data_IF_066490855242
#
_entry.id   IF_066490855242
#
_cell.length_a   1.000
_cell.length_b   1.000
_cell.length_c   1.000
_cell.angle_alpha   90.00
_cell.angle_beta   90.00
_cell.angle_gamma   90.00
#
_symmetry.space_group_name_H-M   'P 1'
#
loop_
_entity.id
_entity.type
_entity.pdbx_description
1 polymer ?
#
# COMPACT_ATOMS: atom_id res chain seq x y z
N UNK A 1 12.08 2.88 18.75
CA UNK A 1 12.94 3.11 18.16
C UNK A 1 13.81 4.52 18.89
N UNK A 2 13.39 5.38 19.41
CA UNK A 2 13.63 6.59 19.87
C UNK A 2 14.35 6.02 21.55
N UNK A 3 13.35 5.52 22.26
CA UNK A 3 13.60 5.33 23.68
C UNK A 3 14.98 4.60 23.85
N UNK A 4 15.64 3.52 22.44
CA UNK A 4 16.95 2.64 22.69
C UNK A 4 18.09 4.18 22.17
N UNK A 5 18.37 4.87 21.00
CA UNK A 5 18.85 5.66 20.86
C UNK A 5 19.04 6.53 22.20
N UNK A 6 18.20 6.99 22.74
CA UNK A 6 18.28 7.54 24.09
C UNK A 6 19.12 6.86 24.90
N UNK A 7 19.03 5.88 25.48
CA UNK A 7 19.78 4.80 26.17
C UNK A 7 20.84 4.67 26.29
N UNK A 8 21.42 3.95 24.84
CA UNK A 8 22.91 4.57 24.54
C UNK A 8 23.99 5.95 24.72
N UNK A 9 22.96 6.58 24.29
CA UNK A 9 23.48 8.31 24.26
C UNK A 9 23.94 8.12 26.12
N UNK A 10 23.18 8.22 26.91
CA UNK A 10 23.25 8.05 28.56
C UNK A 10 24.12 7.15 28.67
N UNK A 11 24.40 5.96 28.04
CA UNK A 11 25.86 5.46 28.62
C UNK A 11 26.81 5.33 28.63
N UNK A 12 27.14 6.31 26.90
CA UNK A 12 27.96 7.02 26.49
C UNK A 12 28.74 8.18 26.96
N UNK A 13 27.50 9.06 27.25
CA UNK A 13 27.65 10.20 27.93
C UNK A 13 28.09 9.96 29.57
N UNK A 14 27.79 8.69 30.38
CA UNK A 14 28.16 8.31 31.55
C UNK A 14 29.50 7.26 31.50
N UNK A 15 30.04 6.79 30.70
CA UNK A 15 31.14 6.64 30.94
C UNK A 15 32.30 7.19 30.43
N UNK A 16 31.73 8.29 29.58
CA UNK A 16 32.82 8.77 29.06
C UNK A 16 33.26 10.12 30.25
N UNK A 17 32.81 10.48 30.94
CA UNK A 17 32.32 11.45 32.25
C UNK A 17 33.03 10.64 33.74
N UNK A 18 32.87 8.68 33.85
CA UNK A 18 33.59 8.96 34.75
C UNK A 18 34.62 8.26 34.63
N UNK A 19 35.19 7.68 33.71
CA UNK A 19 36.38 6.95 33.49
C UNK A 19 37.88 7.13 32.56
N UNK A 20 37.87 8.53 32.82
CA UNK A 20 39.25 9.20 32.14
C UNK A 20 39.62 8.66 30.54
N UNK A 21 38.71 8.09 30.14
CA UNK A 21 38.93 7.28 28.37
C UNK A 21 38.70 8.40 27.54
N UNK A 22 39.90 8.06 26.73
CA UNK A 22 40.21 9.07 25.55
C UNK A 22 38.77 9.38 24.84
N UNK A 23 38.10 10.08 24.57
CA UNK A 23 36.53 10.89 23.81
C UNK A 23 36.61 9.97 22.79
N UNK A 24 37.89 10.02 21.91
CA UNK A 24 37.93 9.11 20.79
C UNK A 24 37.32 7.46 20.58
N UNK A 25 37.59 7.05 21.96
CA UNK A 25 37.56 5.42 22.04
C UNK A 25 35.65 5.78 22.52
N UNK A 26 35.07 6.69 22.88
CA UNK A 26 33.48 6.67 23.66
C UNK A 26 32.80 6.57 22.19
N UNK A 27 33.36 7.47 21.11
CA UNK A 27 32.56 7.39 19.50
C UNK A 27 33.07 6.54 18.76
N UNK A 28 33.87 5.81 19.11
CA UNK A 28 34.41 4.27 18.06
C UNK A 28 32.75 3.66 18.52
N UNK A 29 32.68 3.03 19.84
CA UNK A 29 32.23 2.16 20.22
C UNK A 29 30.78 2.21 20.08
N UNK A 30 30.26 3.82 19.91
CA UNK A 30 28.87 4.23 19.92
C UNK A 30 28.37 3.71 17.95
N UNK A 31 29.58 3.95 16.92
CA UNK A 31 29.64 4.26 15.69
C UNK A 31 29.24 2.63 15.12
N UNK A 32 30.15 2.03 16.28
CA UNK A 32 30.54 0.14 16.01
C UNK A 32 29.20 -0.11 16.44
N UNK A 33 28.48 0.15 17.62
CA UNK A 33 27.15 -0.07 18.17
C UNK A 33 25.59 0.19 16.92
N UNK A 34 25.94 1.19 16.41
CA UNK A 34 24.71 1.44 15.16
C UNK A 34 24.97 0.61 14.01
N UNK A 35 26.23 0.86 13.68
CA UNK A 35 26.51 0.06 12.66
C UNK A 35 26.14 -1.87 12.86
N UNK A 36 26.08 -2.07 13.58
CA UNK A 36 25.73 -3.55 14.59
C UNK A 36 24.57 -3.45 14.74
N UNK A 37 23.63 -2.44 15.37
CA UNK A 37 22.11 -2.26 14.89
C UNK A 37 21.73 -2.51 13.78
N UNK A 38 22.29 -1.49 12.80
CA UNK A 38 21.97 -1.35 11.50
C UNK A 38 21.36 -2.67 10.49
N UNK A 39 23.22 -3.32 10.77
CA UNK A 39 23.25 -4.76 10.00
C UNK A 39 22.60 -5.78 10.62
N UNK A 40 22.15 -6.13 12.04
CA UNK A 40 21.51 -6.73 12.53
C UNK A 40 19.95 -6.63 12.60
N UNK A 41 19.35 -5.36 12.09
CA UNK A 41 18.26 -4.90 11.85
C UNK A 41 18.00 -5.43 10.23
N UNK A 42 18.59 -5.36 9.23
CA UNK A 42 18.80 -5.93 8.12
C UNK A 42 18.90 -6.72 8.06
N UNK A 43 19.68 -7.39 8.52
CA UNK A 43 20.10 -9.26 8.59
C UNK A 43 18.55 -10.14 9.03
N UNK A 44 18.06 -9.24 10.06
CA UNK A 44 16.85 -10.22 10.49
C UNK A 44 15.50 -10.15 9.06
N UNK A 45 16.00 -8.92 9.15
CA UNK A 45 14.49 -8.61 7.73
C UNK A 45 14.64 -9.87 6.52
N UNK A 46 16.02 -9.86 5.86
CA UNK A 46 16.43 -10.95 5.04
C UNK A 46 16.30 -12.34 5.63
N UNK A 47 16.55 -12.40 7.00
CA UNK A 47 16.33 -13.60 7.42
C UNK A 47 14.54 -14.19 7.50
N UNK A 48 13.99 -13.23 8.00
CA UNK A 48 12.71 -13.71 7.78
C UNK A 48 12.00 -13.94 6.77
N UNK A 49 12.30 -12.85 5.68
CA UNK A 49 11.52 -13.53 3.86
C UNK A 49 12.51 -14.80 3.40
N UNK A 50 13.39 -15.22 3.77
CA UNK A 50 14.20 -16.11 3.53
C UNK A 50 13.47 -17.60 4.19
N UNK A 51 13.62 -17.14 5.16
CA UNK A 51 12.64 -18.49 6.10
C UNK A 51 11.13 -18.39 5.58
N UNK A 52 10.65 -17.57 5.33
CA UNK A 52 9.19 -17.55 4.68
C UNK A 52 9.25 -18.21 3.20
N UNK A 53 9.79 -17.80 2.66
CA UNK A 53 10.23 -18.53 1.39
C UNK A 53 10.22 -19.83 1.37
N UNK A 54 11.34 -19.95 1.97
CA UNK A 54 12.08 -21.74 2.15
C UNK A 54 11.24 -22.49 2.69
N UNK A 55 9.72 -21.82 3.91
CA UNK A 55 8.97 -23.08 4.51
C UNK A 55 7.85 -23.01 3.45
N UNK A 56 7.25 -21.60 2.63
CA UNK A 56 6.68 -22.16 1.69
C UNK A 56 6.81 -23.29 0.17
N UNK A 57 8.57 -23.26 0.44
CA UNK A 57 9.29 -24.26 -0.72
C UNK A 57 8.80 -25.97 -0.17
N UNK A 58 9.10 -25.89 1.27
CA UNK A 58 9.42 -26.87 2.31
C UNK A 58 8.59 -27.66 2.36
N UNK A 59 7.04 -26.77 2.88
CA UNK A 59 5.87 -27.17 3.37
C UNK A 59 4.42 -26.45 2.71
N UNK A 60 4.27 -26.91 1.60
CA UNK A 60 3.19 -25.58 1.07
C UNK A 60 1.88 -26.19 1.29
N UNK A 61 1.28 -26.60 2.85
CA UNK A 61 0.18 -26.56 3.73
C UNK A 61 0.81 -25.57 4.90
N UNK A 62 1.85 -24.79 5.10
CA UNK A 62 2.01 -23.38 6.02
C UNK A 62 0.97 -22.62 5.41
N UNK A 63 -0.22 -22.26 6.55
CA UNK A 63 -0.88 -20.95 6.01
C UNK A 63 -0.40 -19.90 6.37
N UNK A 64 0.30 -19.73 4.75
CA UNK A 64 -0.28 -17.82 4.87
C UNK A 64 -1.30 -17.45 5.20
N UNK A 65 -0.94 -16.71 6.56
CA UNK A 65 -1.93 -15.93 7.05
C UNK A 65 -2.81 -15.43 6.06
N UNK A 66 -3.87 -16.27 6.01
CA UNK A 66 -5.06 -15.66 4.86
C UNK A 66 -5.30 -14.14 4.94
N UNK A 67 -5.20 -13.24 5.70
CA UNK A 67 -5.03 -11.90 6.77
C UNK A 67 -3.50 -11.05 5.89
N UNK A 68 -2.32 -11.58 5.26
CA UNK A 68 -1.55 -11.46 4.62
C UNK A 68 -1.68 -11.25 3.16
N UNK A 69 -2.13 -12.55 2.89
CA UNK A 69 -2.22 -13.20 1.56
C UNK A 69 -3.91 -12.02 0.84
N UNK A 70 -4.30 -11.66 1.63
CA UNK A 70 -5.73 -10.61 1.18
C UNK A 70 -5.11 -9.19 0.88
N UNK A 71 -4.41 -8.63 2.39
CA UNK A 71 -3.21 -7.57 1.66
C UNK A 71 -2.45 -7.52 0.41
N UNK A 72 -1.82 -8.38 0.55
CA UNK A 72 -1.02 -8.97 -0.69
C UNK A 72 -1.32 -8.61 -1.99
N UNK A 73 -2.67 -9.20 -1.90
CA UNK A 73 -4.08 -9.81 -3.02
C UNK A 73 -4.13 -8.37 -3.44
N UNK A 74 -4.44 -7.37 -2.58
CA UNK A 74 -5.45 -6.16 -3.28
C UNK A 74 -3.67 -5.11 -3.55
N UNK A 75 -2.95 -5.15 -2.77
CA UNK A 75 -1.42 -4.45 -3.73
C UNK A 75 -1.65 -4.83 -5.26
N UNK A 76 -1.81 -6.15 -5.44
CA UNK A 76 -1.06 -6.82 -6.82
C UNK A 76 -2.17 -6.35 -7.53
N UNK A 77 -3.19 -6.38 -7.32
CA UNK A 77 -4.63 -6.07 -8.22
C UNK A 77 -4.36 -4.30 -8.38
N UNK A 78 -3.84 -3.57 -7.68
CA UNK A 78 -4.08 -2.32 -7.39
C UNK A 78 -3.00 -2.05 -8.88
N UNK A 79 -1.49 -2.58 -8.14
CA UNK A 79 -0.25 -2.33 -8.74
C UNK A 79 -0.67 -3.09 -10.51
N UNK A 80 -0.94 -3.88 -10.73
CA UNK A 80 -1.86 -4.34 -11.94
C UNK A 80 -2.37 -3.19 -12.58
N UNK A 81 -3.49 -3.16 -12.07
CA UNK A 81 -4.39 -1.56 -12.62
C UNK A 81 -3.52 -0.41 -13.12
N UNK A 82 -2.52 -0.12 -11.96
CA UNK A 82 -1.64 1.07 -12.55
C UNK A 82 -0.63 1.05 -13.51
N UNK A 83 -0.34 -0.26 -13.75
CA UNK A 83 0.68 -0.83 -14.78
C UNK A 83 -0.01 -0.90 -16.54
N UNK A 84 -1.52 -1.39 -16.58
CA UNK A 84 -2.45 -1.16 -17.33
C UNK A 84 -2.70 0.43 -18.04
N UNK A 85 -2.99 1.28 -17.06
CA UNK A 85 -3.00 2.88 -16.95
C UNK A 85 -1.50 4.00 -17.64
N UNK A 86 -0.38 2.97 -17.30
CA UNK A 86 0.66 3.46 -17.93
C UNK A 86 0.99 3.20 -19.05
N UNK A 87 0.73 1.99 -19.47
CA UNK A 87 0.63 1.20 -20.84
C UNK A 87 -0.39 2.05 -21.47
N UNK A 88 -1.34 2.49 -21.63
CA UNK A 88 -2.38 3.37 -22.24
C UNK A 88 -1.49 4.32 -23.02
N UNK A 89 -2.28 4.57 -23.78
CA UNK A 89 -2.30 6.42 -24.61
C UNK A 89 -1.89 7.08 -23.80
N UNK A 90 -2.29 7.09 -22.81
CA UNK A 90 -2.25 8.09 -21.91
C UNK A 90 -0.86 8.61 -21.46
N UNK A 91 0.25 7.76 -21.71
CA UNK A 91 1.84 7.98 -20.97
C UNK A 91 2.28 9.02 -22.45
N UNK A 92 1.84 9.27 -23.44
CA UNK A 92 2.27 9.66 -24.37
C UNK A 92 1.68 11.56 -23.91
N UNK A 93 0.61 11.66 -23.12
CA UNK A 93 0.33 13.06 -22.74
C UNK A 93 1.00 13.72 -21.40
N UNK A 94 1.47 12.36 -20.08
CA UNK A 94 2.18 12.61 -19.38
C UNK A 94 2.66 12.22 -18.24
N UNK A 95 2.57 12.07 -17.51
CA UNK A 95 2.68 11.25 -16.23
C UNK A 95 1.28 10.40 -16.08
N UNK A 96 1.08 9.25 -16.50
CA UNK A 96 -0.36 8.92 -16.42
C UNK A 96 -0.65 8.69 -15.73
N UNK A 97 -0.94 9.15 -14.70
CA UNK A 97 -1.24 9.23 -13.05
C UNK A 97 -2.06 10.30 -12.54
N UNK A 98 -1.35 11.50 -13.35
CA UNK A 98 -1.88 13.00 -13.45
C UNK A 98 -2.41 13.09 -14.72
N UNK A 99 -2.67 12.46 -15.69
CA UNK A 99 -2.79 13.46 -16.94
C UNK A 99 -4.53 13.32 -16.99
N UNK A 100 -5.19 12.60 -15.96
CA UNK A 100 -6.37 12.04 -15.39
C UNK A 100 -6.53 12.15 -14.24
N UNK A 101 -8.26 13.22 -14.01
CA UNK A 101 -8.18 13.46 -12.49
C UNK A 101 -9.42 12.24 -12.04
N UNK A 102 -9.03 11.75 -10.50
CA UNK A 102 -9.10 10.48 -10.21
C UNK A 102 -10.52 11.07 -9.27
N UNK A 103 -11.67 10.20 -9.22
CA UNK A 103 -13.05 10.60 -9.00
C UNK A 103 -12.85 8.93 -7.31
N UNK A 104 -13.40 9.04 -6.62
CA UNK A 104 -13.77 8.19 -5.40
C UNK A 104 -15.18 7.79 -5.38
N UNK A 105 -15.39 6.65 -5.69
CA UNK A 105 -17.13 6.10 -5.95
C UNK A 105 -17.01 5.74 -4.68
N UNK A 106 -18.40 6.28 -3.56
CA UNK A 106 -18.10 5.68 -2.39
C UNK A 106 -19.76 5.43 -2.21
N UNK A 107 -20.19 4.45 -0.97
CA UNK A 107 -21.29 4.58 -0.59
C UNK A 107 -21.76 3.29 -0.62
N UNK A 108 -22.97 2.80 0.05
CA UNK A 108 -23.96 1.53 1.11
C UNK A 108 -23.95 0.26 0.12
N UNK A 109 -23.27 -0.73 0.07
CA UNK A 109 -23.89 -1.79 -0.80
C UNK A 109 -25.34 -1.88 -1.64
N UNK A 110 -25.71 -2.12 -2.85
CA UNK A 110 -26.25 -2.11 -3.74
C UNK A 110 -27.15 -0.68 -3.71
N UNK A 111 -26.04 0.44 -3.47
CA UNK A 111 -27.00 1.87 -3.82
C UNK A 111 -26.60 2.01 -5.37
N UNK A 112 -25.94 1.14 -6.47
CA UNK A 112 -26.26 0.89 -7.76
C UNK A 112 -24.78 2.17 -8.50
N UNK A 113 -23.88 1.97 -7.20
CA UNK A 113 -22.05 3.14 -8.04
C UNK A 113 -21.75 1.74 -9.18
N UNK A 114 -21.65 0.65 -8.67
CA UNK A 114 -20.82 -0.29 -10.33
C UNK A 114 -22.10 -0.25 -11.36
N UNK A 115 -23.37 -0.05 -11.41
CA UNK A 115 -24.49 -0.02 -12.03
C UNK A 115 -24.44 1.50 -13.03
N UNK A 116 -23.75 2.40 -12.40
CA UNK A 116 -24.08 3.91 -13.08
C UNK A 116 -23.28 3.95 -13.51
N UNK A 117 -21.86 3.54 -12.89
CA UNK A 117 -20.35 3.49 -14.16
C UNK A 117 -20.46 2.50 -15.02
N UNK A 118 -21.06 1.07 -15.32
CA UNK A 118 -21.14 0.77 -16.64
C UNK A 118 -22.25 1.20 -17.48
N UNK A 119 -23.18 2.03 -16.89
CA UNK A 119 -23.76 2.45 -17.90
C UNK A 119 -24.07 3.95 -17.86
N UNK A 120 -23.46 4.52 -17.39
CA UNK A 120 -22.90 5.69 -17.83
C UNK A 120 -22.50 6.57 -19.28
N UNK A 121 -22.62 5.05 -20.14
CA UNK A 121 -22.21 4.98 -21.48
C UNK A 121 -20.88 5.98 -22.28
N UNK A 122 -19.96 6.10 -21.20
CA UNK A 122 -18.58 6.77 -21.42
C UNK A 122 -17.87 6.81 -22.10
N UNK A 123 -16.63 6.55 -22.84
CA UNK A 123 -15.97 6.21 -23.89
C UNK A 123 -14.66 5.70 -22.86
N UNK A 124 -13.96 4.69 -23.13
CA UNK A 124 -12.55 4.81 -22.26
C UNK A 124 -11.26 4.37 -23.19
N UNK A 125 -9.92 5.02 -22.56
CA UNK A 125 -9.30 5.11 -23.99
C UNK A 125 -8.47 3.97 -23.44
N UNK A 126 -8.62 2.56 -22.37
CA UNK A 126 -8.10 1.90 -21.91
C UNK A 126 -8.43 0.35 -22.21
N UNK A 127 -9.77 0.55 -21.79
CA UNK A 127 -10.78 -1.06 -21.63
C UNK A 127 -12.36 -0.29 -22.39
N UNK A 128 -12.67 -0.98 -23.95
CA UNK A 128 -14.27 -0.75 -24.04
C UNK A 128 -15.20 -1.23 -22.85
N UNK A 129 -16.14 -0.66 -21.85
CA UNK A 129 -16.98 -0.79 -21.18
C UNK A 129 -18.09 -1.75 -21.88
N UNK A 130 -17.97 -2.93 -21.55
CA UNK A 130 -19.49 -3.47 -22.38
C UNK A 130 -20.29 -3.17 -21.97
N UNK A 131 -21.64 -2.60 -22.15
CA UNK A 131 -22.60 -2.02 -21.35
C UNK A 131 -23.65 -2.77 -21.06
N UNK A 132 -23.60 -4.18 -21.62
CA UNK A 132 -25.02 -5.69 -21.52
C UNK A 132 -24.01 -6.04 -20.67
N UNK A 133 -22.76 -6.13 -20.07
CA UNK A 133 -22.44 -7.37 -19.07
C UNK A 133 -23.04 -7.36 -17.64
N UNK A 134 -22.92 -8.53 -17.62
CA UNK A 134 -24.16 -8.11 -15.86
C UNK A 134 -22.93 -7.86 -15.07
N UNK A 135 -23.67 -7.14 -13.92
CA UNK A 135 -23.31 -6.16 -12.72
C UNK A 135 -22.69 -7.10 -12.03
N UNK A 136 -21.78 -7.55 -11.56
CA UNK A 136 -21.40 -8.34 -9.97
C UNK A 136 -20.98 -7.25 -8.83
N UNK A 137 -21.56 -7.95 -7.70
CA UNK A 137 -20.87 -6.95 -6.36
C UNK A 137 -19.28 -7.04 -6.58
N UNK A 138 -19.16 -5.47 -6.55
CA UNK A 138 -17.41 -5.18 -6.29
C UNK A 138 -17.49 -5.66 -4.92
N UNK A 139 -16.34 -6.48 -4.85
CA UNK A 139 -15.36 -7.06 -3.78
C UNK A 139 -14.53 -6.00 -3.43
N UNK A 140 -13.88 -5.30 -4.16
CA UNK A 140 -12.46 -4.63 -3.35
C UNK A 140 -12.73 -3.69 -3.82
N UNK A 141 -12.41 -2.79 -5.05
CA UNK A 141 -12.19 -1.88 -5.73
C UNK A 141 -12.67 -2.69 -7.75
N UNK A 142 -13.25 -1.39 -8.77
CA UNK A 142 -12.81 -1.74 -9.69
C UNK A 142 -12.40 -0.38 -10.49
N UNK A 143 -11.60 -0.03 -11.29
CA UNK A 143 -10.99 0.30 -12.14
C UNK A 143 -11.60 1.16 -13.39
N UNK A 144 -12.20 2.29 -13.56
CA UNK A 144 -13.18 2.75 -14.73
C UNK A 144 -12.45 3.78 -15.70
N UNK A 145 -11.85 3.80 -16.60
CA UNK A 145 -10.35 5.06 -17.49
C UNK A 145 -11.51 5.11 -18.43
N UNK A 146 -12.50 6.46 -17.99
CA UNK A 146 -12.67 7.31 -18.93
C UNK A 146 -11.90 8.05 -19.63
N UNK A 147 -12.42 8.83 -21.07
CA UNK A 147 -11.74 9.55 -21.80
C UNK A 147 -11.40 10.75 -21.10
N UNK A 148 -11.95 11.51 -20.15
CA UNK A 148 -11.71 12.64 -18.99
C UNK A 148 -11.67 12.14 -17.39
N UNK A 149 -11.71 11.23 -17.52
CA UNK A 149 -11.47 10.93 -15.55
C UNK A 149 -11.23 9.55 -15.30
N UNK A 150 -10.73 8.89 -14.54
CA UNK A 150 -10.34 7.71 -14.10
C UNK A 150 -11.56 7.77 -12.44
N UNK A 151 -12.54 6.38 -13.14
CA UNK A 151 -13.26 6.53 -11.52
C UNK A 151 -12.68 4.84 -10.59
N UNK A 152 -12.63 5.07 -9.06
CA UNK A 152 -12.12 3.88 -8.53
C UNK A 152 -13.61 3.82 -7.82
N UNK A 153 -13.99 2.49 -8.55
CA UNK A 153 -15.23 1.83 -7.52
C UNK A 153 -14.82 1.19 -6.32
N UNK A 154 -15.37 1.72 -5.54
CA UNK A 154 -15.21 0.87 -4.08
C UNK A 154 -16.55 -0.22 -3.47
N UNK A 155 -16.09 -1.18 -3.01
CA UNK A 155 -16.98 -1.85 -2.21
C UNK A 155 -17.79 -1.14 -1.28
N UNK A 156 -19.14 -1.43 -1.46
CA UNK A 156 -19.98 -0.58 -0.05
C UNK A 156 -19.67 -1.28 1.11
N UNK A 157 -18.98 -2.32 1.08
CA UNK A 157 -19.04 -3.02 3.20
C UNK A 157 -18.01 -2.11 3.45
N UNK A 158 -17.07 -0.91 2.69
CA UNK A 158 -16.14 -0.40 3.82
C UNK A 158 -16.87 1.41 4.12
N UNK A 159 -18.33 1.36 3.37
CA UNK A 159 -18.89 2.16 3.40
C UNK A 159 -19.66 2.29 5.36
N UNK A 160 -20.06 0.84 5.49
CA UNK A 160 -20.96 0.80 6.55
C UNK A 160 -20.15 0.39 7.94
N UNK A 161 -20.27 1.01 8.97
CA UNK A 161 -19.47 0.48 10.65
C UNK A 161 -19.12 -0.78 10.93
N UNK A 162 -18.41 -1.12 11.45
CA UNK A 162 -18.14 -2.13 10.90
C UNK A 162 -17.33 -2.52 12.11
N UNK A 163 -17.30 -3.50 13.52
CA UNK A 163 -16.21 -3.92 14.46
C UNK A 163 -15.34 -4.69 13.74
N UNK A 164 -15.51 -5.40 12.44
CA UNK A 164 -14.04 -6.55 11.79
C UNK A 164 -12.70 -5.63 11.22
N UNK A 165 -12.29 -6.19 12.78
CA UNK A 165 -11.06 -5.32 12.21
C UNK A 165 -9.85 -5.85 11.10
N UNK A 166 -10.17 -6.78 10.42
CA UNK A 166 -9.59 -7.10 9.00
C UNK A 166 -10.34 -6.21 8.02
N UNK A 167 -11.91 -6.45 7.84
CA UNK A 167 -12.21 -5.09 6.75
C UNK A 167 -11.43 -3.57 7.01
N UNK A 168 -11.56 -3.43 8.30
CA UNK A 168 -10.77 -1.65 8.78
C UNK A 168 -9.06 -2.18 8.57
N UNK A 169 -8.40 -3.36 8.15
CA UNK A 169 -6.92 -3.36 7.90
C UNK A 169 -6.99 -3.14 6.45
N UNK A 170 -7.70 -3.95 5.58
CA UNK A 170 -8.00 -3.92 3.95
C UNK A 170 -8.65 -1.92 3.82
N UNK A 171 -9.50 -1.46 4.36
CA UNK A 171 -9.36 -0.44 4.54
C UNK A 171 -8.40 0.57 4.56
N UNK A 172 -7.57 0.41 5.66
CA UNK A 172 -6.05 1.54 5.67
C UNK A 172 -4.89 1.04 4.37
N UNK A 173 -5.39 -0.24 4.42
CA UNK A 173 -4.45 -0.54 2.81
C UNK A 173 -5.00 -0.03 1.68
N UNK A 174 -6.43 0.20 1.33
CA UNK A 174 -6.49 0.96 0.42
C UNK A 174 -6.46 2.71 0.17
N UNK A 175 -6.44 2.74 1.56
CA UNK A 175 -6.24 4.45 1.97
C UNK A 175 -4.82 4.61 1.28
N UNK A 176 -3.91 3.84 2.53
CA UNK A 176 -2.19 3.66 1.57
C UNK A 176 -1.99 3.31 0.27
N UNK A 177 -2.56 3.04 -0.33
CA UNK A 177 -2.49 2.54 -1.81
C UNK A 177 -2.44 3.86 -2.73
N UNK A 178 -4.19 4.61 -2.46
CA UNK A 178 -3.98 6.04 -2.85
C UNK A 178 -3.30 6.64 -2.95
N UNK A 179 -3.11 6.81 -1.61
CA UNK A 179 -1.79 7.99 -1.20
C UNK A 179 -0.65 7.77 -1.85
N UNK A 180 0.02 6.59 -1.78
CA UNK A 180 1.52 5.93 -2.49
C UNK A 180 1.30 6.21 -4.05
N UNK A 181 0.11 5.96 -4.39
CA UNK A 181 -0.16 6.29 -6.63
C UNK A 181 -0.01 7.65 -6.79
N UNK A 182 -0.52 8.56 -5.81
CA UNK A 182 -0.69 10.07 -6.12
C UNK A 182 -0.31 10.97 -4.94
N UNK A 183 0.50 11.32 -4.74
CA UNK A 183 1.46 11.96 -4.20
C UNK A 183 0.76 13.61 -3.66
N UNK A 184 0.91 13.71 -4.92
CA UNK A 184 0.91 15.38 -4.83
C UNK A 184 -0.91 15.85 -4.87
N UNK A 185 -1.60 14.47 -5.54
CA UNK A 185 -3.04 14.92 -6.01
C UNK A 185 -4.07 13.85 -5.56
N UNK A 186 -3.85 13.27 -4.03
CA UNK A 186 -4.62 11.30 -4.43
C UNK A 186 -5.74 11.74 -5.43
N UNK A 187 -6.58 12.16 -4.72
CA UNK A 187 -8.30 12.32 -5.41
C UNK A 187 -8.46 13.70 -6.03
N UNK A 188 -8.85 13.57 -6.75
CA UNK A 188 -9.80 15.45 -7.50
C UNK A 188 -11.14 15.54 -7.27
N UNK A 189 -11.75 13.98 -6.38
CA UNK A 189 -13.29 14.56 -6.18
C UNK A 189 -13.40 13.06 -5.27
N UNK A 190 -14.60 12.95 -4.45
CA UNK A 190 -15.51 11.83 -4.11
C UNK A 190 -16.72 11.97 -4.62
N UNK A 191 -17.29 10.91 -4.75
CA UNK A 191 -19.24 10.87 -5.43
C UNK A 191 -19.61 10.04 -4.85
#
# INVERSE_FOLDING_TARGET
MSLFLAGFGGISWFATTYYEMSSRLGYVLFLVGVVFLLTFKFFRRIFTLAKVKLTLALNPEVPVDGKEEGTLNLRRQWYSALHDLKKSKLGKKGDPTYVLPWYLVIGEPGSGKTTALTRARLSSPVKNVDQNAPIEPTKTWNWWFYDTSIMVDIAGRYCTPTDDEDVSKEWREILSLLEKSRRKESLNGIV
#
